data_IF_923269797471
#
_entry.id   IF_923269797471
#
_cell.length_a   1.000
_cell.length_b   1.000
_cell.length_c   1.000
_cell.angle_alpha   90.00
_cell.angle_beta   90.00
_cell.angle_gamma   90.00
#
_symmetry.space_group_name_H-M   'P 1'
#
loop_
_entity.id
_entity.type
_entity.pdbx_description
1 polymer ?
#
# COMPACT_ATOMS: atom_id res chain seq x y z
N UNK A 1 -41.91 22.78 -53.44
CA UNK A 1 -40.90 21.13 -54.16
C UNK A 1 -40.74 19.90 -53.23
N UNK A 2 -41.41 19.35 -52.50
CA UNK A 2 -40.96 18.49 -51.63
C UNK A 2 -40.40 17.15 -52.24
N UNK A 3 -39.40 16.52 -52.50
CA UNK A 3 -38.68 15.81 -52.85
C UNK A 3 -38.90 14.79 -52.33
N UNK A 4 -39.70 13.25 -53.42
CA UNK A 4 -40.39 12.12 -52.45
C UNK A 4 -39.16 11.65 -52.46
N UNK A 5 -38.56 11.25 -51.43
CA UNK A 5 -37.47 10.05 -51.09
C UNK A 5 -37.74 8.62 -51.90
N UNK A 6 -36.85 8.54 -53.28
CA UNK A 6 -36.71 6.74 -53.29
C UNK A 6 -36.89 5.75 -52.50
N UNK A 7 -37.59 4.62 -52.91
CA UNK A 7 -37.87 3.88 -52.12
C UNK A 7 -36.74 2.79 -51.55
N UNK A 8 -35.43 3.39 -52.49
CA UNK A 8 -33.97 2.68 -51.72
C UNK A 8 -33.21 3.51 -50.71
N UNK A 9 -33.83 4.58 -50.77
CA UNK A 9 -33.16 5.92 -49.65
C UNK A 9 -33.71 5.61 -48.67
N UNK A 10 -35.08 5.23 -48.46
CA UNK A 10 -35.75 4.53 -47.12
C UNK A 10 -35.30 3.18 -46.31
N UNK A 11 -34.87 2.16 -47.47
CA UNK A 11 -34.10 1.29 -46.56
C UNK A 11 -32.82 1.51 -46.39
N UNK A 12 -32.11 2.22 -46.99
CA UNK A 12 -30.72 2.59 -46.82
C UNK A 12 -31.16 3.34 -45.13
N UNK A 13 -31.38 4.40 -44.94
CA UNK A 13 -31.88 5.05 -43.61
C UNK A 13 -32.22 3.77 -42.83
N UNK A 14 -32.88 3.16 -43.05
CA UNK A 14 -33.69 1.81 -42.05
C UNK A 14 -32.76 1.24 -41.40
N UNK A 15 -31.48 0.67 -42.56
CA UNK A 15 -30.32 -0.62 -42.57
C UNK A 15 -29.42 0.30 -41.23
N UNK A 16 -29.18 1.94 -41.81
CA UNK A 16 -27.99 2.42 -40.65
C UNK A 16 -28.48 2.90 -40.07
N UNK A 17 -29.97 2.90 -39.53
CA UNK A 17 -30.82 2.89 -38.01
C UNK A 17 -30.29 1.81 -37.43
N UNK A 18 -30.63 0.34 -37.77
CA UNK A 18 -30.31 -1.04 -37.68
C UNK A 18 -29.12 -0.92 -36.78
N UNK A 19 -27.56 -0.90 -37.86
CA UNK A 19 -26.30 -0.82 -37.82
C UNK A 19 -26.04 -0.07 -36.67
N UNK A 20 -26.73 1.04 -36.50
CA UNK A 20 -26.40 1.86 -35.00
C UNK A 20 -27.48 1.54 -33.65
N UNK A 21 -28.68 0.95 -34.00
CA UNK A 21 -29.22 0.05 -32.58
C UNK A 21 -27.88 -1.29 -32.37
N UNK A 22 -27.87 -1.21 -33.00
CA UNK A 22 -26.95 -3.37 -32.79
C UNK A 22 -25.60 -2.14 -32.16
N UNK A 23 -25.14 -1.84 -32.51
CA UNK A 23 -23.52 -1.38 -32.34
C UNK A 23 -23.85 -0.67 -30.82
N UNK A 24 -25.20 0.49 -30.75
CA UNK A 24 -25.56 0.65 -28.93
C UNK A 24 -25.46 -0.08 -28.10
N UNK A 25 -26.24 -1.41 -28.90
CA UNK A 25 -26.90 -2.60 -27.94
C UNK A 25 -25.17 -3.23 -27.78
N UNK A 26 -24.60 -3.51 -28.42
CA UNK A 26 -22.99 -3.81 -28.07
C UNK A 26 -22.15 -3.41 -27.07
N UNK A 27 -22.48 -1.81 -27.68
CA UNK A 27 -21.57 -0.67 -26.55
C UNK A 27 -22.23 -1.30 -24.91
N UNK A 28 -23.39 -0.93 -25.16
CA UNK A 28 -24.15 -1.14 -23.50
C UNK A 28 -23.60 -2.29 -22.92
N UNK A 29 -23.45 -3.61 -24.14
CA UNK A 29 -23.57 -5.06 -23.19
C UNK A 29 -22.41 -4.87 -22.28
N UNK A 30 -21.24 -4.76 -23.05
CA UNK A 30 -20.05 -4.27 -23.03
C UNK A 30 -19.60 -3.41 -21.47
N UNK A 31 -20.32 -2.36 -21.28
CA UNK A 31 -19.89 -1.61 -20.50
C UNK A 31 -20.33 -2.33 -19.30
N UNK A 32 -21.47 -2.79 -19.01
CA UNK A 32 -22.25 -3.39 -18.15
C UNK A 32 -21.40 -4.72 -17.56
N UNK A 33 -20.92 -5.31 -18.29
CA UNK A 33 -19.79 -6.58 -18.29
C UNK A 33 -18.56 -6.02 -17.73
N UNK A 34 -18.06 -5.02 -18.12
CA UNK A 34 -17.27 -4.02 -17.22
C UNK A 34 -17.25 -3.88 -15.81
N UNK A 35 -18.72 -3.14 -15.75
CA UNK A 35 -19.28 -2.86 -14.49
C UNK A 35 -19.28 -3.90 -13.54
N UNK A 36 -19.91 -5.10 -14.39
CA UNK A 36 -19.58 -6.39 -13.08
C UNK A 36 -18.16 -7.28 -12.92
N UNK A 37 -17.52 -6.70 -13.76
CA UNK A 37 -16.11 -7.33 -13.25
C UNK A 37 -15.49 -6.91 -12.23
N UNK A 38 -15.83 -5.01 -12.02
CA UNK A 38 -15.19 -4.23 -11.18
C UNK A 38 -15.96 -3.68 -9.99
N UNK A 39 -16.96 -4.69 -9.98
CA UNK A 39 -17.46 -4.71 -8.63
C UNK A 39 -16.97 -5.58 -7.32
N UNK A 40 -15.97 -4.79 -6.80
CA UNK A 40 -15.94 -5.71 -5.51
C UNK A 40 -16.52 -5.68 -4.58
N UNK A 41 -17.62 -6.25 -3.30
CA UNK A 41 -18.53 -6.02 -2.52
C UNK A 41 -17.71 -5.17 -1.47
N UNK A 42 -18.50 -4.06 -1.47
CA UNK A 42 -17.60 -2.75 -0.38
C UNK A 42 -17.58 -2.97 0.86
N UNK A 43 -17.96 -4.41 1.32
CA UNK A 43 -17.82 -5.45 2.82
C UNK A 43 -16.42 -6.04 2.40
N UNK A 44 -15.97 -6.19 1.54
CA UNK A 44 -14.58 -6.56 1.36
C UNK A 44 -13.56 -5.30 1.72
N UNK A 45 -13.89 -4.30 0.96
CA UNK A 45 -12.65 -3.36 1.44
C UNK A 45 -12.50 -2.57 2.86
N UNK A 46 -13.79 -2.41 4.23
CA UNK A 46 -13.75 -2.20 4.69
C UNK A 46 -12.56 -3.44 5.63
N UNK A 47 -13.02 -4.81 5.70
CA UNK A 47 -12.53 -5.78 6.96
C UNK A 47 -11.09 -5.91 6.42
N UNK A 48 -10.61 -5.24 5.16
CA UNK A 48 -9.22 -5.17 5.18
C UNK A 48 -8.21 -4.13 5.60
N UNK A 49 -9.32 -2.93 5.40
CA UNK A 49 -9.03 -1.92 5.85
C UNK A 49 -9.09 -1.89 7.43
N UNK A 50 -9.76 -2.36 7.86
CA UNK A 50 -9.53 -2.86 9.70
C UNK A 50 -8.05 -3.41 9.49
N UNK A 51 -7.99 -4.28 9.23
CA UNK A 51 -6.19 -5.55 9.42
C UNK A 51 -5.39 -4.69 8.97
N UNK A 52 -5.41 -3.38 7.90
CA UNK A 52 -4.01 -3.03 7.90
C UNK A 52 -4.36 -1.83 9.17
N UNK A 53 -4.84 -1.44 9.50
CA UNK A 53 -4.96 -0.38 10.79
C UNK A 53 -4.03 -0.88 11.97
N UNK A 54 -4.92 -2.27 12.34
CA UNK A 54 -4.86 -2.95 13.49
C UNK A 54 -2.98 -3.29 13.46
N UNK A 55 -2.42 -3.53 11.98
CA UNK A 55 -1.14 -3.85 11.72
C UNK A 55 -0.21 -2.46 12.05
N UNK A 56 -0.79 -1.26 11.36
CA UNK A 56 0.29 -0.30 11.40
C UNK A 56 -0.01 0.50 13.04
N UNK A 57 -0.84 0.05 13.90
CA UNK A 57 -0.80 0.32 15.37
C UNK A 57 -0.72 -0.56 16.06
N UNK A 58 -0.38 -2.03 15.94
CA UNK A 58 1.40 -3.14 15.91
C UNK A 58 2.59 -2.70 15.78
N UNK A 59 2.89 -1.97 14.70
CA UNK A 59 3.99 -1.87 14.23
C UNK A 59 4.71 -0.39 14.84
N UNK A 60 4.22 0.49 15.69
CA UNK A 60 4.92 1.47 16.31
C UNK A 60 5.40 1.11 17.55
N UNK A 61 4.55 0.46 17.97
CA UNK A 61 5.73 -0.06 19.70
C UNK A 61 6.69 -0.98 19.30
N UNK A 62 6.30 -1.33 18.56
CA UNK A 62 7.39 -2.31 17.62
C UNK A 62 8.50 -1.43 17.11
N UNK A 63 8.55 -0.43 16.32
CA UNK A 63 9.58 0.14 16.31
C UNK A 63 10.67 1.09 17.44
N UNK A 64 9.89 1.54 18.15
CA UNK A 64 10.12 1.87 19.77
C UNK A 64 10.64 0.72 20.63
N UNK A 65 10.24 -0.63 21.26
CA UNK A 65 11.12 -2.13 21.32
C UNK A 65 12.38 -1.81 20.80
N UNK A 66 12.54 -2.39 19.40
CA UNK A 66 13.55 -2.41 18.51
C UNK A 66 14.67 -0.84 18.71
N UNK A 67 14.11 0.51 18.74
CA UNK A 67 14.73 1.48 19.33
C UNK A 67 16.09 0.73 20.71
N UNK A 68 15.22 0.72 21.71
CA UNK A 68 15.37 0.28 23.15
C UNK A 68 16.11 -1.12 22.92
N UNK A 69 16.21 -2.15 22.19
CA UNK A 69 17.05 -3.32 22.00
C UNK A 69 18.41 -2.90 21.50
N UNK A 70 18.73 -1.69 20.67
CA UNK A 70 19.49 -1.35 20.09
C UNK A 70 20.17 -0.13 20.88
N UNK A 71 19.53 0.55 21.29
CA UNK A 71 20.39 1.32 23.02
C UNK A 71 20.81 0.66 24.04
N UNK A 72 20.35 -0.84 24.48
CA UNK A 72 21.39 -1.56 25.10
C UNK A 72 22.07 -2.56 24.50
N UNK A 73 21.99 -2.61 23.36
CA UNK A 73 23.09 -3.34 22.56
C UNK A 73 24.62 -2.58 22.23
N UNK A 74 24.26 -1.35 22.05
CA UNK A 74 25.16 -0.20 21.95
C UNK A 74 25.92 0.09 23.11
N UNK A 75 24.90 0.10 24.90
CA UNK A 75 25.28 0.31 25.47
C UNK A 75 26.32 -0.99 26.13
N UNK A 76 26.19 -2.11 25.76
CA UNK A 76 26.90 -3.09 26.05
C UNK A 76 26.47 -4.22 26.86
N UNK A 77 25.32 -3.69 26.93
CA UNK A 77 24.18 -4.89 28.06
C UNK A 77 23.93 -5.69 26.82
N UNK A 78 23.76 -6.05 25.86
CA UNK A 78 23.56 -6.78 25.06
C UNK A 78 24.63 -7.26 24.40
N UNK A 79 25.09 -8.76 24.15
CA UNK A 79 26.25 -8.84 23.52
C UNK A 79 25.81 -8.96 22.15
N UNK A 80 24.59 -9.11 21.41
CA UNK A 80 23.99 -9.77 20.24
C UNK A 80 23.61 -8.29 19.64
N UNK A 81 23.74 -8.49 18.27
CA UNK A 81 22.85 -6.90 17.64
C UNK A 81 21.12 -7.82 17.30
N UNK A 82 20.46 -6.74 17.39
CA UNK A 82 19.03 -7.47 17.23
C UNK A 82 18.18 -6.88 16.02
N UNK A 83 19.56 -7.86 15.17
CA UNK A 83 18.63 -7.67 13.21
C UNK A 83 18.31 -9.08 13.15
N UNK A 84 17.35 -10.11 14.52
CA UNK A 84 16.07 -10.84 13.77
C UNK A 84 14.80 -10.04 13.71
N UNK A 85 14.67 -9.05 15.21
CA UNK A 85 13.40 -8.13 15.24
C UNK A 85 13.71 -7.36 14.16
N UNK A 86 14.82 -6.52 13.73
CA UNK A 86 14.74 -5.98 12.50
C UNK A 86 14.39 -6.48 11.64
N UNK A 87 14.48 -7.69 10.89
CA UNK A 87 13.83 -7.92 9.93
C UNK A 87 12.68 -8.38 10.27
N UNK A 88 12.06 -8.82 11.14
CA UNK A 88 10.96 -8.76 11.18
C UNK A 88 9.85 -7.65 10.73
N UNK A 89 10.15 -6.62 11.75
CA UNK A 89 9.75 -4.92 11.81
C UNK A 89 9.97 -4.38 9.94
N UNK A 90 11.12 -5.22 9.12
CA UNK A 90 11.47 -4.69 7.95
C UNK A 90 10.18 -5.17 7.20
N UNK A 91 9.80 -6.74 7.38
CA UNK A 91 9.23 -7.44 6.27
C UNK A 91 7.60 -6.94 6.50
N UNK A 92 7.18 -6.26 8.23
CA UNK A 92 5.98 -5.92 8.17
C UNK A 92 5.79 -4.44 8.00
N UNK A 93 6.60 -3.74 8.06
CA UNK A 93 6.62 -2.36 7.03
C UNK A 93 6.35 -2.30 5.59
N UNK A 94 7.25 -3.44 5.19
CA UNK A 94 7.45 -3.76 3.52
C UNK A 94 5.61 -4.01 2.94
N UNK A 95 5.11 -5.18 4.09
CA UNK A 95 3.96 -5.46 3.86
C UNK A 95 2.87 -4.24 3.79
N UNK A 96 3.27 -3.60 5.08
CA UNK A 96 2.11 -2.23 4.92
C UNK A 96 2.04 -1.14 3.84
N UNK A 97 3.44 -1.03 3.06
CA UNK A 97 3.69 -0.26 2.18
C UNK A 97 3.38 -0.84 0.93
N UNK A 98 2.79 -2.06 0.92
CA UNK A 98 2.59 -2.97 -0.63
C UNK A 98 0.71 -2.94 -0.29
N UNK A 99 0.55 -2.72 0.53
CA UNK A 99 -0.77 -3.34 0.95
C UNK A 99 -1.68 -2.11 -0.06
N UNK A 100 -2.81 -2.20 -0.63
CA UNK A 100 -3.97 -1.03 -0.85
C UNK A 100 -4.41 -0.62 0.17
N UNK A 101 -4.22 0.90 0.01
CA UNK A 101 -4.67 1.51 1.27
C UNK A 101 -6.30 1.96 0.97
N UNK A 102 -7.02 1.25 1.69
CA UNK A 102 -8.61 1.18 1.44
C UNK A 102 -9.18 2.98 1.79
N UNK A 103 -8.00 3.98 2.35
CA UNK A 103 -8.65 5.53 3.09
C UNK A 103 -7.10 6.16 3.07
N UNK A 104 -8.03 7.40 3.08
CA UNK A 104 -6.68 8.66 2.77
C UNK A 104 -6.05 8.40 4.47
N UNK A 105 -7.08 8.28 5.48
CA UNK A 105 -6.35 8.35 6.76
C UNK A 105 -5.44 7.69 6.85
N UNK A 106 -5.95 6.38 6.52
CA UNK A 106 -4.75 4.71 6.49
C UNK A 106 -3.65 5.12 5.74
N UNK A 107 -3.73 6.20 4.52
CA UNK A 107 -2.24 6.33 4.16
C UNK A 107 -1.53 7.00 4.50
N UNK A 108 -2.31 7.88 4.96
CA UNK A 108 -1.23 9.34 5.70
C UNK A 108 -0.33 8.79 7.08
N UNK A 109 -1.59 7.59 7.92
CA UNK A 109 -0.95 6.93 8.94
C UNK A 109 0.19 6.40 8.67
N UNK A 110 0.57 5.01 7.65
CA UNK A 110 1.14 4.45 7.33
C UNK A 110 2.51 5.04 6.62
N UNK A 111 2.29 6.17 6.21
CA UNK A 111 3.76 7.21 5.63
C UNK A 111 4.09 7.39 6.73
N UNK A 112 3.27 8.35 7.84
CA UNK A 112 4.00 9.17 9.03
C UNK A 112 4.91 7.90 10.01
N UNK A 113 4.21 6.38 9.97
CA UNK A 113 4.95 5.52 10.49
C UNK A 113 6.52 5.41 9.96
N UNK A 114 6.25 5.13 8.16
CA UNK A 114 7.42 4.93 7.23
C UNK A 114 8.28 5.73 7.50
N UNK A 115 8.15 7.07 7.32
CA UNK A 115 8.98 8.30 7.79
C UNK A 115 10.06 8.10 8.68
N UNK A 116 9.23 7.96 10.12
CA UNK A 116 9.43 7.34 11.75
C UNK A 116 10.41 6.21 11.82
N UNK A 117 9.83 5.34 10.87
CA UNK A 117 10.60 4.21 10.90
C UNK A 117 12.15 3.85 10.05
N UNK A 118 11.91 4.67 8.61
CA UNK A 118 13.11 5.18 8.08
C UNK A 118 13.98 5.72 8.94
N UNK A 119 13.72 7.07 9.43
CA UNK A 119 14.41 7.44 10.10
C UNK A 119 15.27 7.23 11.60
N UNK A 120 14.51 5.90 12.09
CA UNK A 120 15.58 4.47 13.23
C UNK A 120 16.23 4.31 12.79
N UNK A 121 16.02 3.54 11.15
CA UNK A 121 16.56 2.38 10.79
C UNK A 121 17.60 3.45 10.33
N UNK A 122 18.40 4.22 9.56
CA UNK A 122 19.27 5.25 9.05
C UNK A 122 20.18 5.65 10.91
N UNK A 123 19.35 5.90 11.64
CA UNK A 123 20.34 5.80 12.84
C UNK A 123 20.89 4.62 13.47
N UNK A 124 20.11 3.57 13.13
CA UNK A 124 20.92 2.32 13.50
C UNK A 124 21.82 2.27 12.56
N UNK A 125 21.96 2.14 11.72
CA UNK A 125 22.72 2.11 10.75
C UNK A 125 24.33 2.52 10.80
N UNK A 126 24.12 4.45 11.19
CA UNK A 126 25.07 5.11 11.87
C UNK A 126 25.74 4.26 12.62
N UNK A 127 24.23 4.15 14.38
CA UNK A 127 25.07 3.74 15.42
C UNK A 127 26.31 2.62 14.86
N UNK A 128 25.46 1.61 14.35
CA UNK A 128 26.25 -0.03 14.16
C UNK A 128 27.60 0.44 13.14
N UNK A 129 28.10 1.38 12.65
CA UNK A 129 28.85 1.99 11.76
C UNK A 129 29.60 2.46 13.18
N UNK A 130 29.64 3.69 13.73
CA UNK A 130 29.96 4.29 14.74
C UNK A 130 30.37 3.24 15.95
N UNK A 131 30.77 2.27 16.44
CA UNK A 131 30.75 0.94 16.76
C UNK A 131 31.58 -0.04 16.09
N UNK A 132 31.20 0.12 14.71
CA UNK A 132 32.43 -0.93 14.46
C UNK A 132 33.86 -0.14 14.10
N UNK A 133 33.39 1.32 14.07
CA UNK A 133 34.89 2.35 13.69
C UNK A 133 35.13 2.06 14.99
N UNK A 134 34.96 2.09 15.85
CA UNK A 134 35.34 2.23 17.23
C UNK A 134 35.16 3.40 18.08
N UNK A 135 34.41 4.37 17.07
CA UNK A 135 34.19 5.76 18.06
C UNK A 135 33.07 5.68 19.22
N UNK A 136 32.18 4.48 19.10
CA UNK A 136 31.48 4.65 19.98
C UNK A 136 31.96 3.08 20.89
N UNK A 137 32.73 3.44 22.09
CA UNK A 137 33.32 2.38 22.73
C UNK A 137 32.44 1.75 24.19
N UNK A 138 32.35 0.61 23.64
CA UNK A 138 31.35 -0.25 24.90
C UNK A 138 31.79 -0.27 25.96
N UNK A 139 31.89 0.81 26.80
CA UNK A 139 32.41 0.35 27.94
C UNK A 139 31.08 -0.79 28.82
N UNK A 140 31.46 -1.99 29.13
CA UNK A 140 30.55 -2.98 29.68
C UNK A 140 30.50 -2.25 30.79
N UNK A 141 28.88 -2.16 31.64
CA UNK A 141 29.15 -1.33 32.83
C UNK A 141 30.30 -2.05 34.66
N UNK A 142 31.23 -1.14 34.27
CA UNK A 142 31.51 -1.68 35.97
C UNK A 142 30.04 -2.28 36.46
N UNK A 143 30.68 -3.09 37.54
CA UNK A 143 29.74 -3.76 38.09
C UNK A 143 29.24 -2.84 39.36
#
# INVERSE_FOLDING_TARGET
MAKEKTAWERMDEREREREQEEGAESSKEKARRESKANYVPEVVQSVEGDRLHALAERAEPLIEQLNNLYASYIAGVDKIPPTERRKQLDQTMTALQLSAKPTRALAFRIDGLQSKYISYRDRWDKLMKDLESGKIKRRPGQK
#
